data_IF_294329914969
#
_entry.id   IF_294329914969
#
_cell.length_a   1.000
_cell.length_b   1.000
_cell.length_c   1.000
_cell.angle_alpha   90.00
_cell.angle_beta   90.00
_cell.angle_gamma   90.00
#
_symmetry.space_group_name_H-M   'P 1'
#
loop_
_entity.id
_entity.type
_entity.pdbx_description
1 polymer ?
#
# COMPACT_ATOMS: atom_id res chain seq x y z
N UNK A 1 1.48 -11.89 8.51
CA UNK A 1 2.63 -10.79 8.52
C UNK A 1 1.90 -9.81 6.84
N UNK A 2 1.38 -8.60 7.39
CA UNK A 2 1.53 -7.73 6.18
C UNK A 2 2.08 -6.44 6.44
N UNK A 3 1.69 -5.74 5.04
CA UNK A 3 2.60 -4.75 4.10
C UNK A 3 1.82 -3.84 3.29
N UNK A 4 1.67 -2.44 4.00
CA UNK A 4 1.19 -1.06 3.36
C UNK A 4 2.44 0.03 2.69
N UNK A 5 1.87 0.55 1.82
CA UNK A 5 2.52 1.90 1.22
C UNK A 5 3.70 1.45 0.37
N UNK A 6 4.92 2.71 0.71
CA UNK A 6 6.60 2.11 0.11
C UNK A 6 6.42 0.62 0.20
N UNK A 7 6.93 0.60 1.42
CA UNK A 7 7.06 -1.00 1.62
C UNK A 7 6.30 -2.11 0.79
N UNK A 8 4.97 -1.84 0.18
CA UNK A 8 4.32 -2.69 -0.65
C UNK A 8 4.58 -2.42 -1.80
N UNK A 9 5.88 -1.89 -2.15
CA UNK A 9 6.06 -1.27 -3.41
C UNK A 9 5.64 -0.22 -4.21
N UNK A 10 4.53 0.82 -3.43
CA UNK A 10 4.23 1.51 -4.10
C UNK A 10 4.90 2.77 -4.44
N UNK A 11 6.34 3.09 -3.68
CA UNK A 11 6.94 4.53 -3.74
C UNK A 11 8.07 4.24 -5.28
N UNK A 12 7.97 2.83 -5.81
CA UNK A 12 9.47 2.76 -6.82
C UNK A 12 9.50 1.67 -8.05
N UNK A 13 7.79 0.93 -7.93
CA UNK A 13 7.77 -0.20 -9.34
C UNK A 13 6.98 -1.21 -9.00
N UNK A 14 6.17 -1.10 -7.88
CA UNK A 14 4.87 -2.04 -6.88
C UNK A 14 3.74 -1.91 -8.15
N UNK A 15 2.71 -1.10 -7.95
CA UNK A 15 1.60 -0.51 -8.10
C UNK A 15 1.55 0.41 -9.54
N UNK A 16 2.94 1.29 -9.42
CA UNK A 16 3.47 1.41 -10.81
C UNK A 16 4.30 1.19 -11.90
N UNK A 17 4.74 -0.08 -11.63
CA UNK A 17 5.92 -0.21 -12.43
C UNK A 17 7.80 0.13 -12.57
N UNK A 18 8.10 1.13 -13.16
CA UNK A 18 9.16 1.28 -12.85
C UNK A 18 9.45 2.57 -12.33
N UNK A 19 8.61 3.62 -12.08
CA UNK A 19 8.63 4.84 -11.51
C UNK A 19 7.26 5.32 -10.96
N UNK A 20 6.90 6.10 -9.58
CA UNK A 20 5.85 6.67 -9.19
C UNK A 20 5.65 7.86 -10.09
N UNK A 21 4.53 8.18 -10.29
CA UNK A 21 3.54 9.45 -10.88
C UNK A 21 4.04 10.15 -9.80
N UNK A 22 4.66 11.61 -9.81
CA UNK A 22 4.38 12.87 -8.73
C UNK A 22 3.00 13.07 -8.41
N UNK A 23 2.50 12.77 -6.85
CA UNK A 23 1.62 13.02 -5.91
C UNK A 23 0.47 11.67 -5.81
N UNK A 24 1.30 10.57 -7.01
CA UNK A 24 0.19 9.28 -6.22
C UNK A 24 0.58 8.61 -4.85
N UNK A 25 1.79 8.93 -4.50
CA UNK A 25 2.13 8.32 -2.49
C UNK A 25 1.11 8.36 -1.71
N UNK A 26 0.39 9.23 -1.85
CA UNK A 26 -0.31 9.35 -0.79
C UNK A 26 -1.60 8.47 -0.63
N UNK A 27 -2.18 8.30 -2.13
CA UNK A 27 -3.69 7.50 -2.30
C UNK A 27 -3.20 6.31 -2.12
N UNK A 28 -2.06 5.53 -2.44
CA UNK A 28 -1.88 4.11 -2.50
C UNK A 28 -1.44 3.85 -0.61
N UNK A 29 -0.68 4.97 -0.20
CA UNK A 29 -0.83 4.48 1.30
C UNK A 29 -1.89 4.51 1.87
N UNK A 30 -3.00 5.34 1.89
CA UNK A 30 -4.31 5.16 1.95
C UNK A 30 -5.16 3.79 1.49
N UNK A 31 -4.78 3.77 0.25
CA UNK A 31 -5.72 2.32 -0.05
C UNK A 31 -5.02 0.96 0.11
N UNK A 32 -3.72 0.74 0.76
CA UNK A 32 -3.21 -0.11 0.41
C UNK A 32 -2.97 -0.07 2.87
N UNK A 33 -2.78 0.88 3.23
CA UNK A 33 -3.29 0.82 4.88
C UNK A 33 -4.48 0.31 4.90
N UNK A 34 -5.61 1.17 4.23
CA UNK A 34 -7.29 0.53 4.39
C UNK A 34 -7.56 -0.89 3.92
N UNK A 35 -6.59 -1.47 2.87
CA UNK A 35 -7.09 -3.42 2.45
C UNK A 35 -6.30 -3.95 4.07
N UNK A 36 -5.02 -3.66 4.08
CA UNK A 36 -4.39 -3.92 5.29
C UNK A 36 -5.22 -3.87 6.51
N UNK A 37 -5.52 -3.04 6.96
CA UNK A 37 -5.89 -2.94 7.96
C UNK A 37 -7.28 -3.68 8.04
N UNK A 38 -7.90 -3.68 7.26
CA UNK A 38 -9.40 -4.53 7.19
C UNK A 38 -8.61 -6.14 7.34
N UNK A 39 -7.61 -6.58 6.43
CA UNK A 39 -7.54 -7.82 6.89
C UNK A 39 -6.44 -8.30 8.10
N UNK A 40 -6.12 -7.47 8.69
CA UNK A 40 -5.66 -7.87 10.00
C UNK A 40 -6.61 -7.90 10.63
N UNK A 41 -7.91 -6.79 10.78
CA UNK A 41 -9.09 -7.09 11.61
C UNK A 41 -9.52 -8.28 11.57
N UNK A 42 -9.80 -8.70 10.71
CA UNK A 42 -10.56 -9.88 10.38
C UNK A 42 -10.07 -10.86 10.59
N UNK A 43 -8.26 -11.28 10.97
CA UNK A 43 -7.40 -12.11 11.06
C UNK A 43 -7.00 -12.36 12.35
N UNK A 44 -7.75 -11.28 13.27
CA UNK A 44 -7.42 -11.37 14.52
C UNK A 44 -8.85 -11.21 15.69
N UNK A 45 -9.82 -11.29 14.81
CA UNK A 45 -11.34 -10.81 15.72
C UNK A 45 -11.64 -12.91 15.32
#
# INVERSE_FOLDING_TARGET
MYAAGEVAGFGGGGMHGYNSLEGTFLGGCLFSGRVAGRAAATAVG
#
